data_IF_365873702430
#
_entry.id   IF_365873702430
#
_cell.length_a   1.000
_cell.length_b   1.000
_cell.length_c   1.000
_cell.angle_alpha   90.00
_cell.angle_beta   90.00
_cell.angle_gamma   90.00
#
_symmetry.space_group_name_H-M   'P 1'
#
loop_
_entity.id
_entity.type
_entity.pdbx_description
1 polymer ?
#
# COMPACT_ATOMS: atom_id res chain seq x y z
N UNK A 1 34.15 79.35 -8.92
CA UNK A 1 33.47 80.06 -9.84
C UNK A 1 33.23 79.19 -11.39
N UNK A 2 31.98 79.23 -11.78
CA UNK A 2 31.06 78.56 -12.85
C UNK A 2 32.44 77.56 -13.94
N UNK A 3 32.03 75.82 -13.93
CA UNK A 3 32.59 75.16 -14.89
C UNK A 3 31.33 75.01 -15.58
N UNK A 4 31.25 74.79 -16.84
CA UNK A 4 30.53 74.31 -17.69
C UNK A 4 31.01 72.75 -18.15
N UNK A 5 30.71 72.12 -18.63
CA UNK A 5 30.76 70.97 -19.30
C UNK A 5 29.55 69.90 -19.90
N UNK A 6 29.50 69.87 -20.83
CA UNK A 6 28.31 68.78 -22.09
C UNK A 6 27.74 67.55 -21.09
N UNK A 7 26.95 67.36 -21.84
CA UNK A 7 25.74 66.32 -21.78
C UNK A 7 26.02 65.16 -22.80
N UNK A 8 26.82 63.82 -22.27
CA UNK A 8 26.73 62.72 -23.22
C UNK A 8 25.42 61.99 -22.87
N UNK A 9 24.33 61.56 -23.95
CA UNK A 9 22.93 60.90 -24.23
C UNK A 9 23.96 59.59 -24.10
N UNK A 10 23.41 58.80 -22.99
CA UNK A 10 23.10 57.33 -22.87
C UNK A 10 21.58 56.54 -23.44
N UNK A 11 21.52 55.66 -24.59
CA UNK A 11 20.52 55.08 -24.89
C UNK A 11 20.09 54.19 -24.28
N UNK A 12 19.51 53.66 -23.17
CA UNK A 12 19.16 52.61 -22.81
C UNK A 12 18.20 51.88 -23.72
N UNK A 13 18.04 50.94 -24.16
CA UNK A 13 18.02 49.61 -25.42
C UNK A 13 16.91 48.84 -23.96
N UNK A 14 15.55 49.06 -23.97
CA UNK A 14 14.95 48.05 -22.95
C UNK A 14 14.74 46.54 -23.92
N UNK A 15 15.25 45.91 -23.48
CA UNK A 15 15.13 44.50 -24.41
C UNK A 15 14.13 44.23 -23.34
N UNK A 16 12.82 43.76 -23.80
CA UNK A 16 11.77 43.17 -23.30
C UNK A 16 11.95 41.49 -22.92
N UNK A 17 12.34 40.90 -22.08
CA UNK A 17 12.53 39.32 -22.32
C UNK A 17 11.33 38.89 -21.89
N UNK A 18 10.40 38.60 -23.25
CA UNK A 18 9.23 37.82 -23.23
C UNK A 18 9.53 36.09 -22.73
N UNK A 19 9.79 36.13 -21.77
CA UNK A 19 9.87 34.48 -20.91
C UNK A 19 8.27 34.16 -21.26
N UNK A 20 7.52 33.32 -21.97
CA UNK A 20 6.98 32.18 -22.24
C UNK A 20 7.24 31.20 -20.89
N UNK A 21 6.12 31.55 -20.23
CA UNK A 21 5.94 30.22 -19.06
C UNK A 21 5.54 28.86 -19.43
N UNK A 22 6.69 28.20 -19.64
CA UNK A 22 6.26 26.86 -20.30
C UNK A 22 5.32 26.08 -18.59
N UNK A 23 3.97 26.02 -19.10
CA UNK A 23 2.56 24.88 -18.29
C UNK A 23 3.40 23.54 -18.36
N UNK A 24 4.11 23.49 -17.36
CA UNK A 24 4.55 21.67 -17.02
C UNK A 24 3.25 21.05 -16.41
N UNK A 25 2.07 19.75 -16.85
CA UNK A 25 1.01 19.87 -16.42
C UNK A 25 1.64 18.69 -15.45
N UNK A 26 2.11 18.59 -14.28
CA UNK A 26 2.62 18.18 -13.08
C UNK A 26 1.38 16.99 -13.36
N UNK A 27 2.21 15.72 -12.92
CA UNK A 27 1.18 14.41 -13.25
C UNK A 27 0.96 14.08 -11.83
N UNK A 28 -0.58 13.54 -11.82
CA UNK A 28 -1.13 13.85 -10.19
C UNK A 28 -1.47 12.24 -10.01
N UNK A 29 -0.82 11.88 -9.38
CA UNK A 29 -1.27 9.42 -9.04
C UNK A 29 -1.96 9.64 -8.34
N UNK A 30 -2.92 8.97 -8.33
CA UNK A 30 -3.78 8.26 -7.33
C UNK A 30 -3.35 8.45 -5.87
N UNK A 31 -3.83 8.97 -5.06
CA UNK A 31 -3.87 9.21 -3.34
C UNK A 31 -5.47 9.32 -2.69
N UNK A 32 -5.52 8.82 -1.82
CA UNK A 32 -6.75 8.93 -0.76
C UNK A 32 -6.65 8.78 0.49
N UNK A 33 -7.17 9.57 1.05
CA UNK A 33 -7.20 9.64 2.85
C UNK A 33 -7.35 10.55 3.43
N UNK A 34 -7.94 10.44 4.38
CA UNK A 34 -8.04 11.67 5.61
C UNK A 34 -6.51 12.75 6.16
N UNK A 35 -6.10 13.95 5.89
CA UNK A 35 -5.38 14.68 6.13
C UNK A 35 -5.85 15.90 7.19
N UNK A 36 -5.29 16.05 8.26
CA UNK A 36 -5.06 17.14 9.36
C UNK A 36 -4.06 17.68 8.96
N UNK A 37 -4.05 19.43 8.83
CA UNK A 37 -3.43 20.89 8.58
C UNK A 37 -2.27 20.57 9.83
N UNK A 38 -1.36 20.85 9.71
CA UNK A 38 -0.48 21.00 10.64
C UNK A 38 -0.07 22.24 10.94
N UNK A 39 -0.24 23.40 9.64
CA UNK A 39 0.21 24.79 10.03
C UNK A 39 -0.83 25.87 10.85
N UNK A 40 -0.92 27.19 11.16
CA UNK A 40 -1.53 27.71 12.07
C UNK A 40 -2.45 28.27 10.78
N UNK A 41 -2.15 28.30 9.33
CA UNK A 41 -2.80 29.14 8.15
C UNK A 41 -2.03 28.00 7.03
N UNK A 42 -2.76 27.53 6.20
CA UNK A 42 -2.28 26.59 4.95
C UNK A 42 -2.95 27.03 3.83
N UNK A 43 -2.71 27.66 3.05
CA UNK A 43 -3.10 27.96 1.81
C UNK A 43 -3.66 26.91 0.91
N UNK A 44 -4.89 27.41 0.08
CA UNK A 44 -5.23 26.25 -1.14
C UNK A 44 -5.12 27.00 -1.95
N UNK A 45 -4.65 26.46 -2.98
CA UNK A 45 -4.43 26.80 -4.66
C UNK A 45 -4.92 26.17 -5.85
N UNK A 46 -5.47 26.96 -6.68
CA UNK A 46 -5.65 26.45 -7.97
C UNK A 46 -5.28 25.58 -8.59
N UNK A 47 -3.82 25.03 -7.76
CA UNK A 47 -2.76 24.04 -8.75
C UNK A 47 -1.77 23.75 -8.16
N UNK A 48 -0.42 22.92 -8.14
CA UNK A 48 0.23 22.36 -7.26
C UNK A 48 1.71 22.85 -6.98
N UNK A 49 1.97 24.06 -7.15
CA UNK A 49 2.89 25.42 -6.81
C UNK A 49 2.29 26.74 -6.21
N UNK A 50 3.49 27.17 -5.46
CA UNK A 50 2.86 28.53 -4.86
C UNK A 50 2.74 29.70 -5.92
N UNK A 51 2.99 29.42 -7.33
CA UNK A 51 3.15 30.57 -8.21
C UNK A 51 1.64 30.37 -8.41
N UNK A 52 0.73 29.11 -8.31
CA UNK A 52 -0.83 29.27 -9.16
C UNK A 52 -1.73 30.03 -7.95
N UNK A 53 -2.97 30.55 -8.82
CA UNK A 53 -3.56 31.27 -7.42
C UNK A 53 -3.92 30.71 -6.35
N UNK A 54 -4.13 31.51 -4.96
CA UNK A 54 -4.60 31.37 -3.58
C UNK A 54 -6.22 30.79 -4.04
N UNK A 55 -6.72 30.36 -3.40
CA UNK A 55 -8.56 29.82 -4.02
C UNK A 55 -8.77 30.29 -2.37
N UNK A 56 -8.04 30.03 -1.68
CA UNK A 56 -8.96 29.79 0.39
C UNK A 56 -7.30 30.11 0.86
N UNK A 57 -8.38 28.99 2.20
CA UNK A 57 -6.83 28.70 3.27
C UNK A 57 -8.15 27.97 4.40
N UNK A 58 -6.69 27.14 4.85
CA UNK A 58 -7.43 26.02 5.60
C UNK A 58 -6.44 26.61 7.29
N UNK A 59 -7.13 26.22 8.31
CA UNK A 59 -6.50 26.37 9.59
C UNK A 59 -5.74 25.29 10.22
N UNK A 60 -5.25 25.28 11.48
CA UNK A 60 -4.69 23.91 12.04
C UNK A 60 -5.41 23.32 12.26
N UNK A 61 -5.61 21.85 12.33
CA UNK A 61 -6.50 20.62 12.48
C UNK A 61 -7.72 21.07 11.75
N UNK A 62 -7.55 21.69 10.82
CA UNK A 62 -8.95 20.99 9.34
C UNK A 62 -8.40 19.81 8.63
N UNK A 63 -9.23 19.23 8.67
CA UNK A 63 -9.16 17.59 7.63
C UNK A 63 -9.53 17.77 6.39
N UNK A 64 -9.02 17.25 5.34
CA UNK A 64 -9.19 17.39 4.20
C UNK A 64 -9.38 15.73 3.69
N UNK A 65 -9.97 15.62 2.93
CA UNK A 65 -10.03 13.86 1.87
C UNK A 65 -9.50 14.42 0.56
N UNK A 66 -8.09 13.97 0.57
CA UNK A 66 -7.38 13.91 -0.28
C UNK A 66 -8.19 12.64 -1.65
N UNK A 67 -7.87 13.27 -2.70
CA UNK A 67 -7.96 12.20 -4.33
C UNK A 67 -6.75 12.16 -5.08
N UNK A 68 -5.48 12.41 -4.85
CA UNK A 68 -4.38 12.55 -5.87
C UNK A 68 -3.25 13.09 -4.57
N UNK A 69 -2.10 12.53 -5.76
CA UNK A 69 -0.69 13.40 -5.25
C UNK A 69 0.43 13.59 -6.08
N UNK A 70 1.09 14.55 -6.06
CA UNK A 70 1.85 14.83 -6.98
C UNK A 70 3.45 14.75 -6.87
N UNK A 71 3.90 14.68 -8.18
CA UNK A 71 5.29 14.41 -7.98
C UNK A 71 6.40 14.81 -6.94
N UNK A 72 6.07 16.61 -7.17
CA UNK A 72 6.40 17.68 -6.10
C UNK A 72 5.74 17.46 -4.62
N UNK A 73 5.31 16.56 -4.23
CA UNK A 73 4.18 16.28 -2.85
C UNK A 73 3.08 17.63 -2.71
N UNK A 74 2.34 17.96 -3.76
CA UNK A 74 1.52 18.30 -3.73
C UNK A 74 0.35 17.50 -3.35
N UNK A 75 -0.91 17.85 -2.51
CA UNK A 75 -2.03 17.04 -2.32
C UNK A 75 -3.98 17.80 -2.98
N UNK A 76 -3.57 17.02 -3.92
CA UNK A 76 -5.21 17.11 -4.61
C UNK A 76 -6.40 16.81 -3.19
N UNK A 77 -7.40 17.51 -3.64
CA UNK A 77 -8.66 17.45 -3.06
C UNK A 77 -9.71 18.19 -3.59
N UNK A 78 -11.01 18.18 -2.96
CA UNK A 78 -12.14 18.80 -3.64
C UNK A 78 -12.04 19.89 -2.72
N UNK A 79 -12.29 21.15 -2.59
CA UNK A 79 -12.75 22.71 -2.16
C UNK A 79 -13.88 23.14 -2.75
N UNK A 80 -14.89 23.90 -1.89
CA UNK A 80 -15.99 24.44 -2.59
C UNK A 80 -16.33 24.36 -3.84
N UNK A 81 -16.47 22.62 -4.23
CA UNK A 81 -16.88 22.04 -5.37
C UNK A 81 -15.71 21.70 -6.33
N UNK A 82 -15.20 22.34 -6.06
CA UNK A 82 -14.04 22.82 -7.24
C UNK A 82 -12.58 21.60 -7.00
N UNK A 83 -11.42 21.20 -8.09
CA UNK A 83 -10.03 20.48 -7.87
C UNK A 83 -9.27 21.91 -7.33
N UNK A 84 -8.47 21.47 -6.05
CA UNK A 84 -7.44 21.77 -5.20
C UNK A 84 -6.57 21.92 -4.79
N UNK A 85 -5.27 22.08 -4.81
CA UNK A 85 -4.21 21.80 -4.24
C UNK A 85 -3.61 22.45 -2.77
N UNK A 86 -2.88 21.75 -1.87
CA UNK A 86 -2.26 21.97 -0.63
C UNK A 86 -0.91 21.40 -0.69
N UNK A 87 -0.37 22.40 0.02
CA UNK A 87 1.15 21.48 0.31
C UNK A 87 1.34 20.31 1.35
N UNK A 88 1.44 19.22 0.74
CA UNK A 88 1.88 18.28 1.54
C UNK A 88 3.06 18.19 2.56
N UNK A 89 3.65 19.63 2.53
CA UNK A 89 4.73 19.73 4.10
C UNK A 89 4.20 19.84 5.23
N UNK A 90 2.46 20.14 5.01
CA UNK A 90 1.94 20.78 6.20
C UNK A 90 0.53 19.90 6.09
N UNK A 91 0.62 18.63 5.94
CA UNK A 91 -0.45 17.94 5.73
C UNK A 91 -0.16 16.65 6.95
N UNK A 92 -0.36 16.22 8.29
CA UNK A 92 -0.48 14.60 9.08
C UNK A 92 -1.34 14.56 8.28
N UNK A 93 -0.96 12.84 7.79
CA UNK A 93 -2.65 12.11 7.36
C UNK A 93 -3.16 11.29 8.82
N UNK A 94 -4.43 12.35 8.88
CA UNK A 94 -5.63 11.82 10.07
C UNK A 94 -5.42 10.24 10.22
N UNK A 95 -4.54 9.54 10.94
CA UNK A 95 -5.34 8.41 11.31
C UNK A 95 -5.80 8.52 12.00
N UNK A 96 -7.47 7.72 11.44
CA UNK A 96 -8.19 7.28 12.59
C UNK A 96 -7.74 6.12 12.93
N UNK A 97 -6.92 6.48 14.18
CA UNK A 97 -5.85 5.65 14.26
C UNK A 97 -5.96 3.80 14.37
N UNK A 98 -7.13 3.75 14.78
CA UNK A 98 -7.39 1.97 14.98
C UNK A 98 -8.37 1.36 14.39
N UNK A 99 -8.48 0.45 13.29
CA UNK A 99 -9.37 -0.68 13.06
C UNK A 99 -9.84 -0.74 14.16
N UNK A 100 -11.32 -0.99 14.60
CA UNK A 100 -12.02 -0.50 15.78
C UNK A 100 -12.60 -2.12 15.91
N UNK A 101 -12.88 -2.60 17.06
CA UNK A 101 -13.51 -4.00 16.97
C UNK A 101 -14.54 -4.13 16.52
N UNK A 102 -15.84 -3.37 16.12
CA UNK A 102 -16.66 -2.68 15.97
C UNK A 102 -16.62 -2.77 13.93
N UNK A 103 -15.87 -2.19 13.65
CA UNK A 103 -15.33 -2.04 12.27
C UNK A 103 -15.40 -3.63 11.93
N UNK A 104 -14.75 -4.01 12.56
CA UNK A 104 -14.23 -5.77 12.22
C UNK A 104 -15.28 -6.03 12.41
N UNK A 105 -16.04 -6.17 13.14
CA UNK A 105 -17.29 -7.13 13.24
C UNK A 105 -18.38 -6.46 12.28
N UNK A 106 -18.39 -5.61 11.69
CA UNK A 106 -19.54 -5.01 10.72
C UNK A 106 -18.74 -6.07 9.40
N UNK A 107 -17.72 -6.24 8.98
CA UNK A 107 -16.78 -7.13 7.57
C UNK A 107 -17.95 -8.09 7.35
N UNK A 108 -17.70 -8.51 5.88
CA UNK A 108 -18.81 -9.96 5.75
C UNK A 108 -18.08 -10.74 5.64
N UNK A 109 -16.62 -10.69 5.68
CA UNK A 109 -15.48 -11.65 6.44
C UNK A 109 -15.48 -11.89 7.72
N UNK A 110 -15.98 -11.14 8.80
CA UNK A 110 -16.51 -11.52 9.93
C UNK A 110 -17.67 -12.57 10.14
N UNK A 111 -18.31 -12.67 9.20
CA UNK A 111 -19.42 -14.21 9.26
C UNK A 111 -18.91 -15.08 9.22
N UNK A 112 -17.57 -14.57 7.84
CA UNK A 112 -17.29 -16.59 7.35
C UNK A 112 -16.00 -16.84 8.49
N UNK A 113 -15.48 -16.36 9.12
CA UNK A 113 -14.34 -16.86 10.07
C UNK A 113 -14.46 -15.62 11.72
N UNK A 114 -13.88 -16.43 12.74
CA UNK A 114 -13.71 -16.01 13.61
C UNK A 114 -11.98 -15.47 14.04
N UNK A 115 -10.86 -15.56 12.70
CA UNK A 115 -9.91 -14.60 12.62
C UNK A 115 -9.39 -13.96 11.25
N UNK A 116 -9.19 -12.89 11.31
CA UNK A 116 -8.79 -12.13 10.43
C UNK A 116 -7.48 -10.78 10.63
N UNK A 117 -6.53 -11.37 9.61
CA UNK A 117 -5.36 -9.96 9.77
C UNK A 117 -5.72 -9.13 8.72
N UNK A 118 -5.80 -7.96 8.93
CA UNK A 118 -5.74 -6.20 8.27
C UNK A 118 -4.75 -5.80 7.68
N UNK A 119 -4.57 -5.57 6.67
CA UNK A 119 -3.55 -5.02 6.04
C UNK A 119 -4.03 -3.94 5.38
N UNK A 120 -3.27 -2.51 5.72
CA UNK A 120 -3.69 -1.40 5.04
C UNK A 120 -2.30 -0.89 4.50
N UNK A 121 -2.31 -0.75 3.16
CA UNK A 121 -0.80 -0.71 2.53
C UNK A 121 -1.31 1.56 2.85
N UNK A 122 0.24 1.72 2.40
CA UNK A 122 0.74 3.15 2.35
C UNK A 122 1.86 2.69 1.37
N UNK A 123 1.83 3.37 0.18
CA UNK A 123 2.66 3.25 -0.56
C UNK A 123 3.23 1.26 -0.60
N UNK A 124 4.58 1.12 -0.81
CA UNK A 124 5.27 -0.24 -0.45
C UNK A 124 5.36 0.06 0.83
N UNK A 125 4.89 0.53 2.37
CA UNK A 125 4.97 -0.03 3.61
C UNK A 125 2.83 -0.62 3.49
N UNK A 126 2.93 -1.08 5.11
CA UNK A 126 1.59 -1.63 5.42
C UNK A 126 1.43 -1.33 6.64
N UNK A 127 0.50 -1.35 7.24
CA UNK A 127 0.14 -1.60 8.43
C UNK A 127 -0.95 -2.64 8.53
N UNK A 128 -0.44 -3.85 9.46
CA UNK A 128 -0.97 -4.77 9.75
C UNK A 128 -1.44 -5.86 11.19
N UNK A 129 -2.55 -6.01 11.23
CA UNK A 129 -3.36 -6.21 12.67
C UNK A 129 -3.81 -7.33 12.78
N UNK A 130 -3.73 -8.36 13.60
CA UNK A 130 -4.34 -9.54 13.92
C UNK A 130 -5.62 -9.38 14.71
N UNK A 131 -6.93 -10.04 14.00
CA UNK A 131 -7.96 -10.25 14.94
C UNK A 131 -8.59 -11.50 15.32
N UNK A 132 -9.48 -11.71 16.61
CA UNK A 132 -9.79 -12.81 16.88
C UNK A 132 -10.78 -12.20 17.53
N UNK A 133 -12.39 -13.19 17.29
CA UNK A 133 -13.27 -13.17 17.55
C UNK A 133 -13.34 -14.63 18.87
N UNK A 134 -13.77 -14.06 20.46
CA UNK A 134 -13.88 -15.03 21.23
C UNK A 134 -14.95 -15.71 21.09
N UNK A 135 -15.30 -16.80 22.30
CA UNK A 135 -16.60 -17.58 21.73
C UNK A 135 -17.74 -16.98 22.24
N UNK A 136 -17.93 -15.89 22.95
CA UNK A 136 -19.03 -15.14 23.34
C UNK A 136 -19.17 -13.64 21.48
N UNK A 137 -18.31 -13.62 20.91
CA UNK A 137 -18.47 -13.47 19.26
C UNK A 137 -17.76 -11.91 19.41
N UNK A 138 -17.70 -11.60 20.49
CA UNK A 138 -16.58 -10.63 20.48
C UNK A 138 -15.07 -10.34 19.88
N UNK A 139 -14.87 -9.18 19.14
CA UNK A 139 -13.52 -8.77 18.48
C UNK A 139 -12.46 -8.18 19.36
N UNK A 140 -11.48 -8.55 18.97
CA UNK A 140 -10.21 -8.29 19.78
C UNK A 140 -9.27 -8.13 18.71
N UNK A 141 -8.40 -7.32 19.42
CA UNK A 141 -7.01 -7.15 18.63
C UNK A 141 -6.11 -7.85 19.24
N UNK A 142 -5.41 -8.94 18.09
CA UNK A 142 -4.65 -9.98 19.03
C UNK A 142 -3.00 -8.57 19.06
N UNK A 143 -2.48 -8.12 17.93
CA UNK A 143 -1.64 -7.18 17.86
C UNK A 143 -1.95 -6.45 16.55
N UNK A 144 -0.73 -5.27 16.37
CA UNK A 144 -0.36 -4.44 15.63
C UNK A 144 0.94 -4.31 15.15
N UNK A 145 1.14 -3.85 14.03
CA UNK A 145 2.81 -4.22 12.88
C UNK A 145 2.55 -3.22 11.75
N UNK A 146 3.59 -3.43 11.67
CA UNK A 146 4.40 -3.08 10.26
C UNK A 146 4.96 -3.96 9.47
N UNK A 147 5.37 -2.97 8.26
CA UNK A 147 5.89 -3.96 7.15
C UNK A 147 6.00 -3.71 5.93
N UNK A 148 5.97 -4.54 4.41
CA UNK A 148 5.84 -4.33 3.53
C UNK A 148 4.90 -4.73 2.37
N UNK A 149 3.94 -4.28 1.16
CA UNK A 149 3.56 -4.77 -0.10
C UNK A 149 4.15 -4.76 -0.91
N UNK A 150 3.77 -4.64 -1.94
CA UNK A 150 4.47 -4.87 -3.29
C UNK A 150 4.43 -3.27 -3.73
N UNK A 151 6.20 -3.32 -4.23
CA UNK A 151 6.56 -1.96 -4.20
C UNK A 151 5.70 -1.10 -5.22
N UNK A 152 4.50 -1.45 -5.73
CA UNK A 152 3.35 -0.42 -6.67
C UNK A 152 2.83 -0.34 -5.93
N UNK A 153 2.32 -0.98 -4.59
CA UNK A 153 1.33 -1.15 -3.43
C UNK A 153 -0.06 -1.77 -3.57
N UNK A 154 -1.00 -1.47 -3.12
CA UNK A 154 -2.16 -2.41 -3.01
C UNK A 154 -3.27 -1.69 -4.25
N UNK A 155 -3.48 -2.55 -4.87
CA UNK A 155 -4.39 -2.31 -6.20
C UNK A 155 -5.09 -3.79 -6.93
N UNK A 156 -5.28 -3.19 -7.91
CA UNK A 156 -5.62 -4.36 -8.71
C UNK A 156 -3.98 -5.62 -9.26
N UNK A 157 -4.24 -6.69 -8.95
CA UNK A 157 -2.59 -7.05 -9.48
C UNK A 157 -3.10 -7.92 -10.44
N UNK A 158 -1.57 -8.38 -11.45
CA UNK A 158 -1.53 -8.86 -11.97
C UNK A 158 -0.02 -9.67 -12.48
N UNK A 159 0.24 -10.76 -13.15
CA UNK A 159 1.60 -11.10 -13.07
C UNK A 159 2.22 -9.91 -13.80
N UNK A 160 4.18 -9.82 -12.89
CA UNK A 160 4.78 -8.68 -12.76
C UNK A 160 4.45 -7.23 -12.31
N UNK A 161 2.85 -7.24 -12.27
CA UNK A 161 2.37 -5.90 -11.54
C UNK A 161 3.09 -5.13 -10.48
N UNK A 162 3.49 -6.06 -9.39
CA UNK A 162 4.10 -5.21 -8.22
C UNK A 162 3.43 -4.65 -7.36
N UNK A 163 2.03 -5.00 -7.69
CA UNK A 163 1.02 -4.55 -6.82
C UNK A 163 0.70 -5.93 -5.51
N UNK A 164 -0.35 -5.49 -4.67
CA UNK A 164 -0.62 -6.68 -3.56
C UNK A 164 -2.01 -6.95 -4.20
N UNK A 165 -2.59 -7.72 -3.95
CA UNK A 165 -4.13 -8.11 -4.67
C UNK A 165 -4.99 -6.98 -3.72
N UNK A 166 -5.93 -6.31 -3.92
CA UNK A 166 -6.55 -5.60 -2.99
C UNK A 166 -8.08 -6.32 -2.14
N UNK A 167 -8.57 -6.93 -1.51
CA UNK A 167 -9.54 -7.55 -1.57
C UNK A 167 -9.72 -8.26 -0.43
N UNK A 168 -10.60 -9.16 0.25
CA UNK A 168 -10.22 -10.48 1.00
C UNK A 168 -10.15 -11.74 0.44
N UNK A 169 -9.89 -12.28 1.40
CA UNK A 169 -9.04 -13.98 0.97
C UNK A 169 -8.61 -14.24 2.13
N UNK A 170 -9.13 -16.02 2.00
CA UNK A 170 -8.84 -16.55 2.56
C UNK A 170 -7.45 -17.41 2.71
N UNK A 171 -7.08 -16.99 4.43
CA UNK A 171 -5.45 -17.91 4.25
C UNK A 171 -5.73 -19.42 3.85
N UNK A 172 -4.22 -19.47 2.92
CA UNK A 172 -4.44 -21.20 2.54
C UNK A 172 -3.45 -22.15 3.37
N UNK A 173 -3.22 -23.01 3.42
CA UNK A 173 -1.72 -23.73 4.22
C UNK A 173 -0.57 -23.20 4.63
N UNK A 174 0.10 -22.79 5.58
CA UNK A 174 1.29 -22.57 6.08
C UNK A 174 2.94 -23.14 5.59
N UNK A 175 3.92 -22.53 5.49
CA UNK A 175 4.89 -23.05 4.84
C UNK A 175 6.19 -22.91 5.16
N UNK A 176 7.28 -23.23 5.24
CA UNK A 176 8.57 -22.36 5.65
C UNK A 176 9.73 -23.94 5.39
N UNK A 177 10.98 -23.15 5.96
CA UNK A 177 11.64 -24.21 5.77
C UNK A 177 11.62 -24.85 7.13
N UNK A 178 10.88 -24.97 8.16
CA UNK A 178 10.76 -25.72 9.57
C UNK A 178 9.31 -24.79 9.83
N UNK A 179 8.73 -25.83 10.49
CA UNK A 179 7.41 -25.59 11.39
C UNK A 179 7.51 -25.04 12.47
N UNK A 180 7.36 -23.71 12.44
CA UNK A 180 7.08 -22.61 13.90
C UNK A 180 6.19 -23.11 15.24
N UNK A 181 5.72 -23.98 15.03
CA UNK A 181 4.27 -24.75 16.09
C UNK A 181 2.96 -24.18 15.22
N UNK A 182 2.98 -24.21 14.22
CA UNK A 182 1.26 -23.37 13.67
C UNK A 182 0.44 -25.12 13.67
N UNK A 183 -1.11 -24.35 13.66
CA UNK A 183 -1.86 -25.05 13.64
C UNK A 183 -2.89 -25.57 12.36
N UNK A 184 -1.89 -24.36 11.42
CA UNK A 184 -2.89 -24.62 9.98
C UNK A 184 -2.05 -25.95 9.33
N UNK A 185 -2.73 -26.39 8.22
CA UNK A 185 -1.77 -27.65 7.50
C UNK A 185 -0.54 -27.01 7.12
N UNK A 186 0.54 -27.54 6.87
CA UNK A 186 2.13 -26.99 6.98
C UNK A 186 2.78 -28.07 5.95
N UNK A 187 3.55 -27.43 5.02
CA UNK A 187 4.41 -27.33 3.71
C UNK A 187 5.79 -27.28 4.34
N UNK A 188 6.48 -27.80 4.34
CA UNK A 188 8.04 -27.46 4.59
C UNK A 188 8.76 -27.72 3.33
N UNK A 189 9.47 -26.58 2.83
CA UNK A 189 10.13 -26.52 1.57
C UNK A 189 11.20 -27.05 1.56
N UNK A 190 10.83 -28.25 0.37
CA UNK A 190 12.31 -29.22 -0.38
C UNK A 190 12.79 -28.33 -1.42
N UNK A 191 14.22 -29.10 -1.69
CA UNK A 191 14.86 -28.35 -2.84
C UNK A 191 14.16 -28.73 -4.56
N UNK A 192 12.86 -29.19 -4.59
CA UNK A 192 11.85 -29.71 -5.41
C UNK A 192 10.62 -28.61 -5.43
N UNK A 193 10.48 -27.66 -4.37
CA UNK A 193 9.52 -26.91 -4.14
C UNK A 193 9.23 -25.18 -4.82
N UNK A 194 8.25 -25.90 -5.69
CA UNK A 194 7.82 -24.59 -6.53
C UNK A 194 6.64 -24.41 -6.43
N UNK A 195 6.21 -22.66 -6.27
CA UNK A 195 5.19 -22.22 -7.01
C UNK A 195 4.78 -21.65 -8.37
N UNK A 196 4.19 -22.32 -9.23
CA UNK A 196 3.91 -22.07 -10.57
C UNK A 196 3.21 -20.97 -10.69
N UNK A 197 4.03 -20.51 -11.53
CA UNK A 197 4.14 -18.53 -11.82
C UNK A 197 3.95 -18.84 -13.13
N UNK A 198 4.46 -19.47 -14.44
CA UNK A 198 4.27 -19.47 -16.01
C UNK A 198 2.82 -19.77 -16.02
N UNK A 199 2.36 -18.29 -16.62
CA UNK A 199 0.51 -18.99 -17.15
C UNK A 199 0.49 -19.84 -18.21
N UNK A 200 1.14 -20.59 -19.18
CA UNK A 200 1.07 -21.33 -19.79
C UNK A 200 1.43 -22.60 -19.19
N UNK A 201 1.66 -22.74 -18.05
CA UNK A 201 1.52 -24.43 -17.51
C UNK A 201 0.28 -24.63 -16.68
N UNK A 202 -0.52 -25.95 -17.02
CA UNK A 202 -1.68 -26.12 -16.98
C UNK A 202 -1.50 -26.15 -15.07
N UNK A 203 -0.45 -26.32 -14.40
CA UNK A 203 -0.77 -26.15 -13.17
C UNK A 203 -0.43 -24.70 -12.45
N UNK A 204 -0.60 -23.50 -12.99
CA UNK A 204 -0.46 -22.28 -12.64
C UNK A 204 -1.10 -21.75 -11.15
N UNK A 205 -0.44 -20.68 -10.93
CA UNK A 205 -1.24 -21.13 -9.31
C UNK A 205 -0.98 -21.48 -8.65
N UNK A 206 -0.42 -23.26 -8.07
CA UNK A 206 0.08 -24.02 -7.42
C UNK A 206 1.21 -24.69 -7.01
N UNK A 207 1.14 -24.90 -5.18
CA UNK A 207 2.07 -25.24 -4.86
C UNK A 207 2.67 -26.71 -5.86
N UNK A 208 3.73 -27.00 -6.62
CA UNK A 208 4.44 -28.53 -7.14
C UNK A 208 5.77 -28.58 -6.54
N UNK A 209 5.75 -29.85 -6.70
CA UNK A 209 6.89 -30.61 -6.56
C UNK A 209 7.48 -31.07 -7.43
N UNK A 210 8.83 -30.46 -8.26
CA UNK A 210 9.22 -30.61 -9.51
C UNK A 210 10.79 -30.52 -9.10
N UNK A 211 11.88 -31.91 -10.02
CA UNK A 211 13.04 -31.58 -10.49
C UNK A 211 13.83 -30.12 -10.82
N UNK A 212 12.43 -30.15 -12.21
CA UNK A 212 12.92 -28.74 -12.49
C UNK A 212 11.60 -27.91 -13.27
N UNK A 213 11.59 -26.81 -13.59
CA UNK A 213 9.95 -25.77 -13.76
C UNK A 213 10.53 -24.68 -14.64
N UNK A 214 9.84 -24.06 -14.96
CA UNK A 214 10.14 -22.79 -15.65
C UNK A 214 11.15 -21.41 -14.76
N UNK A 215 11.64 -20.56 -15.45
CA UNK A 215 12.47 -20.05 -14.94
C UNK A 215 11.32 -18.70 -14.32
N UNK A 216 10.05 -18.63 -15.14
CA UNK A 216 8.80 -17.93 -14.63
C UNK A 216 8.17 -18.53 -13.04
N UNK A 217 8.43 -19.62 -12.74
CA UNK A 217 8.28 -20.39 -11.83
C UNK A 217 9.41 -20.12 -10.92
N UNK A 218 8.28 -19.97 -9.06
CA UNK A 218 9.01 -19.34 -7.96
C UNK A 218 9.90 -20.64 -7.33
N UNK A 219 11.28 -20.68 -7.54
CA UNK A 219 11.55 -21.77 -6.69
C UNK A 219 12.01 -21.42 -5.28
N UNK A 220 10.78 -22.22 -4.38
CA UNK A 220 10.82 -22.05 -3.05
C UNK A 220 12.08 -21.94 -2.05
N UNK A 221 12.70 -23.05 -2.24
CA UNK A 221 14.54 -23.21 -1.67
C UNK A 221 14.91 -21.70 -1.57
N UNK A 222 14.84 -20.75 -2.78
CA UNK A 222 16.05 -19.89 -2.83
C UNK A 222 15.47 -18.40 -1.81
N UNK A 223 15.04 -18.64 -1.64
CA UNK A 223 13.87 -17.20 -0.74
C UNK A 223 14.11 -17.76 0.64
N UNK A 224 15.41 -17.67 1.37
CA UNK A 224 15.44 -18.32 2.52
C UNK A 224 15.31 -17.07 3.71
N UNK A 225 15.14 -16.25 3.84
CA UNK A 225 14.96 -14.84 4.79
C UNK A 225 13.42 -14.87 4.24
N UNK A 226 12.18 -14.52 3.01
CA UNK A 226 11.07 -14.65 3.25
C UNK A 226 10.26 -15.74 3.59
N UNK A 227 10.43 -17.21 3.36
CA UNK A 227 10.13 -18.31 2.97
C UNK A 227 10.74 -18.77 4.24
N UNK A 228 11.14 -18.35 5.33
CA UNK A 228 11.73 -19.39 6.82
C UNK A 228 10.70 -19.16 7.58
N UNK A 229 9.15 -18.37 7.48
CA UNK A 229 7.93 -18.55 7.21
C UNK A 229 7.28 -17.38 6.55
N UNK A 230 5.76 -18.57 5.73
CA UNK A 230 5.31 -17.92 4.72
C UNK A 230 3.61 -18.46 5.49
N UNK A 231 2.32 -17.99 4.69
CA UNK A 231 1.31 -18.14 4.62
C UNK A 231 0.83 -18.00 3.36
N UNK A 232 -0.15 -18.66 2.43
CA UNK A 232 -0.74 -18.47 1.45
C UNK A 232 -1.66 -17.95 1.07
N UNK A 233 -1.56 -16.67 0.84
CA UNK A 233 -3.05 -15.79 0.24
C UNK A 233 -4.07 -16.40 -0.57
N UNK A 234 -4.79 -16.77 -0.63
CA UNK A 234 -5.65 -17.72 -1.82
C UNK A 234 -6.22 -16.54 -2.81
N UNK A 235 -5.64 -15.57 -3.03
CA UNK A 235 -5.75 -14.77 -4.56
C UNK A 235 -6.18 -15.57 -5.58
N UNK A 236 -6.25 -15.89 -6.45
CA UNK A 236 -6.64 -16.30 -8.04
C UNK A 236 -6.22 -17.76 -7.82
N UNK A 237 -6.19 -18.71 -6.46
CA UNK A 237 -5.57 -19.87 -6.43
C UNK A 237 -6.89 -21.12 -6.73
N UNK A 238 -8.24 -21.15 -6.80
CA UNK A 238 -9.18 -21.57 -7.62
C UNK A 238 -9.75 -21.44 -8.21
N UNK A 239 -9.84 -22.20 -9.17
CA UNK A 239 -10.04 -22.17 -10.71
C UNK A 239 -9.29 -21.44 -11.36
N UNK A 240 -7.90 -20.65 -11.11
CA UNK A 240 -7.11 -19.79 -11.76
C UNK A 240 -7.02 -19.13 -12.71
N UNK A 241 -7.64 -17.58 -12.93
CA UNK A 241 -7.14 -16.93 -14.23
C UNK A 241 -5.89 -16.77 -14.61
N UNK A 242 -5.47 -17.47 -15.50
CA UNK A 242 -4.16 -17.23 -16.35
C UNK A 242 -3.56 -15.74 -16.47
N UNK A 243 -2.61 -15.13 -15.76
CA UNK A 243 -1.85 -14.22 -15.55
C UNK A 243 -2.87 -13.09 -14.67
N UNK A 244 -3.61 -13.66 -14.19
CA UNK A 244 -4.15 -12.30 -13.26
C UNK A 244 -3.43 -12.51 -11.84
N UNK A 245 -2.24 -12.91 -11.96
CA UNK A 245 -1.07 -13.04 -10.39
C UNK A 245 -0.89 -14.29 -10.20
N UNK A 246 -0.05 -14.56 -9.13
CA UNK A 246 0.11 -15.89 -9.04
C UNK A 246 1.03 -15.21 -7.29
N UNK A 247 1.58 -16.47 -6.70
CA UNK A 247 2.24 -16.54 -5.26
C UNK A 247 2.51 -14.83 -4.21
N UNK A 248 1.28 -14.89 -3.89
CA UNK A 248 0.78 -14.15 -3.26
C UNK A 248 0.77 -14.76 -1.85
N UNK A 249 2.10 -14.01 -0.84
CA UNK A 249 1.52 -15.03 0.30
C UNK A 249 1.83 -13.85 1.29
N UNK A 250 1.88 -13.96 2.75
CA UNK A 250 2.09 -13.30 3.96
C UNK A 250 3.39 -13.97 4.61
N UNK A 251 4.50 -13.57 4.73
CA UNK A 251 6.01 -13.92 4.85
C UNK A 251 6.36 -13.00 5.50
N UNK A 252 8.07 -13.38 5.62
CA UNK A 252 8.91 -13.00 6.67
C UNK A 252 9.26 -11.43 5.88
N UNK A 253 9.60 -10.81 6.52
CA UNK A 253 10.00 -9.52 6.20
C UNK A 253 11.19 -9.06 5.97
N UNK A 254 11.86 -8.53 4.40
CA UNK A 254 13.54 -8.57 4.52
C UNK A 254 13.76 -7.13 4.18
N UNK A 255 13.36 -6.60 5.12
CA UNK A 255 13.27 -4.92 4.86
C UNK A 255 12.94 -4.05 3.47
N UNK A 256 12.60 -4.70 2.89
CA UNK A 256 12.66 -4.17 1.28
C UNK A 256 11.08 -4.59 0.52
N UNK A 257 10.55 -3.70 -0.11
CA UNK A 257 9.29 -3.61 -0.58
C UNK A 257 9.11 -5.07 -1.38
N UNK A 258 7.86 -5.91 -1.55
CA UNK A 258 7.55 -7.23 -2.34
C UNK A 258 7.56 -6.77 -3.47
N UNK A 259 7.37 -7.90 -4.11
CA UNK A 259 6.59 -8.28 -5.42
C UNK A 259 5.24 -8.49 -5.23
N UNK A 260 4.45 -7.90 -4.26
CA UNK A 260 2.89 -8.48 -4.44
C UNK A 260 2.29 -8.98 -2.97
N UNK A 261 3.19 -9.60 -2.26
CA UNK A 261 3.13 -10.63 -1.28
C UNK A 261 2.93 -9.46 0.14
N UNK A 262 2.47 -9.57 1.03
CA UNK A 262 2.46 -8.95 2.54
C UNK A 262 3.58 -9.74 3.06
N UNK A 263 4.50 -8.66 3.92
CA UNK A 263 5.52 -8.88 4.76
C UNK A 263 5.66 -8.28 5.97
N UNK A 264 5.73 -9.29 7.04
CA UNK A 264 5.93 -8.54 8.51
C UNK A 264 7.15 -8.63 8.92
N UNK A 265 7.88 -8.48 10.03
CA UNK A 265 8.85 -8.95 11.44
C UNK A 265 8.45 -11.06 11.51
N UNK A 266 9.84 -11.26 11.57
CA UNK A 266 10.10 -12.77 11.82
C UNK A 266 8.88 -13.00 12.63
N UNK A 267 9.29 -12.11 14.11
CA UNK A 267 8.52 -12.73 14.99
C UNK A 267 6.93 -12.52 15.07
N UNK A 268 6.87 -11.78 14.45
CA UNK A 268 4.92 -11.58 14.23
C UNK A 268 4.70 -12.55 13.29
N UNK A 269 5.29 -13.20 12.02
CA UNK A 269 5.13 -13.87 11.45
C UNK A 269 4.63 -15.50 12.50
N UNK A 270 6.09 -15.80 13.08
CA UNK A 270 5.59 -17.02 14.29
C UNK A 270 4.66 -16.36 15.18
N UNK A 271 4.53 -15.91 15.28
CA UNK A 271 2.79 -15.16 16.36
C UNK A 271 1.48 -15.69 15.34
N UNK A 272 1.60 -15.18 14.19
CA UNK A 272 0.83 -15.41 13.44
C UNK A 272 0.62 -16.68 13.31
N UNK A 273 1.45 -17.94 12.73
CA UNK A 273 1.33 -18.98 12.25
C UNK A 273 1.02 -19.82 13.75
N UNK A 274 1.56 -19.41 14.79
CA UNK A 274 0.80 -19.99 15.90
C UNK A 274 -0.46 -20.22 16.50
N UNK A 275 -1.25 -18.71 16.47
CA UNK A 275 -2.72 -18.50 16.17
C UNK A 275 -3.24 -18.44 15.47
N UNK A 276 -2.79 -18.64 14.14
CA UNK A 276 -3.50 -18.68 13.37
C UNK A 276 -4.24 -20.23 13.20
N UNK A 277 -5.38 -20.48 12.39
CA UNK A 277 -6.28 -22.03 12.11
C UNK A 277 -6.32 -21.85 10.66
N UNK A 278 -7.09 -23.42 10.14
CA UNK A 278 -7.83 -23.24 8.69
C UNK A 278 -8.51 -22.68 8.13
N UNK A 279 -9.63 -21.48 8.84
CA UNK A 279 -10.34 -20.76 8.25
C UNK A 279 -9.87 -19.28 8.45
N UNK A 280 -8.52 -18.83 8.79
CA UNK A 280 -8.80 -17.53 9.18
C UNK A 280 -8.59 -16.28 7.63
N UNK A 281 -8.70 -15.71 7.67
CA UNK A 281 -8.46 -14.40 6.15
C UNK A 281 -7.89 -13.70 6.24
N UNK A 282 -7.49 -13.05 5.23
CA UNK A 282 -6.86 -11.64 5.30
C UNK A 282 -7.81 -10.50 4.49
N UNK A 283 -7.90 -9.39 5.33
CA UNK A 283 -8.28 -8.01 4.34
C UNK A 283 -7.18 -7.03 3.79
N UNK A 284 -7.22 -7.01 2.57
CA UNK A 284 -5.66 -5.79 2.17
C UNK A 284 -6.51 -4.70 1.51
N UNK A 285 -5.97 -3.64 2.25
CA UNK A 285 -6.81 -2.09 1.85
C UNK A 285 -5.89 -1.55 1.63
N UNK A 286 -6.44 -0.19 0.67
CA UNK A 286 -5.57 1.30 1.09
C UNK A 286 -6.26 2.03 1.93
N UNK A 287 -6.90 1.87 3.10
CA UNK A 287 -7.66 2.59 3.47
C UNK A 287 -8.28 2.08 4.53
N UNK A 288 -8.09 2.09 5.90
CA UNK A 288 -9.21 1.59 7.19
C UNK A 288 -10.38 1.71 6.68
N UNK A 289 -10.86 2.97 6.57
CA UNK A 289 -12.40 3.22 5.98
C UNK A 289 -12.84 1.96 4.87
N UNK A 290 -12.13 1.52 4.25
CA UNK A 290 -12.41 0.55 3.11
C UNK A 290 -12.79 -1.18 3.54
N UNK A 291 -12.03 -1.31 4.98
CA UNK A 291 -11.85 -2.53 5.56
C UNK A 291 -13.82 -3.24 5.92
N UNK A 292 -14.94 -2.25 6.31
CA UNK A 292 -16.18 -2.46 6.37
C UNK A 292 -16.68 -3.10 5.17
N UNK A 293 -16.47 -3.08 3.95
CA UNK A 293 -16.87 -3.48 2.62
C UNK A 293 -16.50 -4.71 2.19
N UNK A 294 -16.06 -5.28 2.76
CA UNK A 294 -15.22 -6.50 3.16
C UNK A 294 -15.64 -7.29 3.94
#
# INVERSE_FOLDING_TARGET
>A
MKGKWLLASIVIFLLTVNTAYANSKTNVSKASGEYTVTANQLNVRSGPSTKHKMIGSLRKGSTIQVTGKTTNNWYRFTYNKKEAYVSGAYLKRKTNDQISPAMIAKTKTAQKTDQIVTVVGSGSKAYVEYWEKNKVGQWTRSFKTTGHVGSKGVGQAKEGSKRTPKGAYKLGFAFGHSNPGTKMPFKQITKNSYWISNPKDPQYNTWQERTKSSRLDERLINYRVQYKYAIVINYNTYKPVKGAGSAFFLHVDSGRPTAGCVSVSESHMRQLMRQLHDNAHIIIVNSQSEIAKY
#
